data_IF_491271974140
#
_entry.id   IF_491271974140
#
_cell.length_a   1.000
_cell.length_b   1.000
_cell.length_c   1.000
_cell.angle_alpha   90.00
_cell.angle_beta   90.00
_cell.angle_gamma   90.00
#
_symmetry.space_group_name_H-M   'P 1'
#
loop_
_entity.id
_entity.type
_entity.pdbx_description
1 polymer ?
#
# COMPACT_ATOMS: atom_id res chain seq x y z
N UNK A 1 15.81 13.68 -9.12
CA UNK A 1 14.92 12.82 -8.78
C UNK A 1 16.45 11.72 -7.98
N UNK A 2 15.57 11.40 -6.51
CA UNK A 2 16.93 10.77 -6.09
C UNK A 2 16.13 9.27 -6.30
N UNK A 3 17.03 8.14 -7.47
CA UNK A 3 17.09 6.90 -7.42
C UNK A 3 17.26 6.13 -6.21
N UNK A 4 16.11 5.01 -5.52
CA UNK A 4 16.40 4.95 -4.63
C UNK A 4 16.01 3.08 -5.02
N UNK A 5 15.90 2.26 -4.69
CA UNK A 5 15.00 0.50 -4.75
C UNK A 5 14.77 0.10 -3.73
N UNK A 6 13.81 0.33 -3.49
CA UNK A 6 13.04 0.25 -2.03
C UNK A 6 13.00 -1.49 -1.99
N UNK A 7 12.99 -1.91 -0.33
CA UNK A 7 12.80 -3.37 0.11
C UNK A 7 12.65 -3.59 1.21
N UNK A 8 11.92 -4.14 2.19
CA UNK A 8 11.31 -4.80 3.34
C UNK A 8 12.40 -5.76 3.48
N UNK A 9 13.16 -6.23 3.71
CA UNK A 9 14.35 -7.62 4.19
C UNK A 9 14.04 -7.89 5.41
N UNK A 10 14.02 -8.89 6.09
CA UNK A 10 14.48 -9.37 6.74
C UNK A 10 15.89 -9.03 7.46
N UNK A 11 16.91 -8.99 8.50
CA UNK A 11 18.10 -8.79 8.43
C UNK A 11 18.55 -10.02 8.22
N UNK A 12 19.90 -10.47 7.46
CA UNK A 12 20.45 -10.95 6.85
C UNK A 12 20.44 -11.57 4.99
N UNK A 13 19.14 -10.90 4.80
CA UNK A 13 19.20 -11.19 3.55
C UNK A 13 19.29 -10.29 2.35
N UNK A 14 20.50 -9.05 2.42
CA UNK A 14 20.87 -7.87 2.16
C UNK A 14 22.03 -8.59 1.59
N UNK A 15 22.25 -9.78 1.70
CA UNK A 15 24.02 -10.37 0.99
C UNK A 15 23.94 -10.15 -0.70
N UNK A 16 22.61 -10.79 -1.07
CA UNK A 16 22.05 -10.63 -2.51
C UNK A 16 22.62 -9.01 -3.11
N UNK A 17 21.70 -8.29 -2.84
CA UNK A 17 21.86 -7.21 -2.97
C UNK A 17 23.38 -6.32 -3.33
N UNK A 18 24.14 -6.77 -1.88
CA UNK A 18 25.61 -6.21 -1.28
C UNK A 18 26.30 -6.57 -2.61
N UNK A 19 26.00 -8.03 -3.08
CA UNK A 19 27.19 -8.71 -3.83
C UNK A 19 26.74 -8.41 -5.48
N UNK A 20 25.32 -7.96 -5.84
CA UNK A 20 24.82 -7.30 -7.35
C UNK A 20 25.85 -5.91 -7.40
N UNK A 21 25.99 -5.31 -6.35
CA UNK A 21 25.99 -4.15 -6.52
C UNK A 21 28.01 -4.21 -6.65
N UNK A 22 28.20 -4.98 -5.77
CA UNK A 22 29.50 -5.36 -6.27
C UNK A 22 30.07 -5.47 -7.53
N UNK A 23 29.10 -6.33 -7.84
CA UNK A 23 29.61 -6.78 -9.78
C UNK A 23 29.04 -5.39 -10.49
N UNK A 24 28.06 -4.76 -10.18
CA UNK A 24 27.85 -3.26 -11.08
C UNK A 24 28.99 -2.67 -10.82
N UNK A 25 29.47 -2.23 -9.93
CA UNK A 25 30.45 -1.33 -9.49
C UNK A 25 31.95 -1.49 -9.56
N UNK A 26 31.98 -2.87 -9.41
CA UNK A 26 33.50 -3.49 -9.63
C UNK A 26 34.22 -2.97 -8.32
N UNK A 27 33.65 -3.42 -7.15
CA UNK A 27 33.98 -2.31 -5.62
C UNK A 27 33.47 -3.32 -4.65
N UNK A 28 34.42 -3.43 -3.73
CA UNK A 28 34.14 -4.13 -2.63
C UNK A 28 33.37 -3.29 -1.60
N UNK A 29 32.26 -4.28 -1.09
CA UNK A 29 31.30 -3.68 -0.20
C UNK A 29 32.32 -3.16 1.33
N UNK A 30 32.15 -1.95 1.84
CA UNK A 30 32.60 -1.57 3.36
C UNK A 30 31.13 -1.71 4.35
N UNK A 31 31.70 -2.32 5.26
CA UNK A 31 30.56 -2.46 6.69
C UNK A 31 30.67 -1.15 7.13
N UNK A 32 29.77 -0.02 7.43
CA UNK A 32 29.73 1.25 7.78
C UNK A 32 29.09 1.06 9.55
N UNK A 33 29.30 -0.33 9.78
CA UNK A 33 29.14 -0.76 11.85
C UNK A 33 28.27 0.31 12.38
N UNK A 34 27.96 0.43 13.38
CA UNK A 34 26.89 0.90 14.47
C UNK A 34 26.78 2.98 14.43
N UNK A 35 25.95 3.17 13.83
CA UNK A 35 24.70 2.92 14.81
C UNK A 35 24.07 2.24 13.47
N UNK A 36 23.96 2.57 12.14
CA UNK A 36 23.35 2.83 10.84
C UNK A 36 23.37 1.38 10.67
N UNK A 37 24.19 -0.16 10.60
CA UNK A 37 24.08 -1.00 10.31
C UNK A 37 24.53 -1.33 8.65
N UNK A 38 24.94 -0.46 7.80
CA UNK A 38 24.74 -0.21 6.27
C UNK A 38 25.99 -0.81 5.85
N UNK A 39 25.78 -0.96 4.22
CA UNK A 39 26.98 -1.72 3.91
C UNK A 39 27.00 0.03 2.46
N UNK A 40 28.18 0.12 2.25
CA UNK A 40 28.43 1.53 1.49
C UNK A 40 29.49 0.25 0.23
N UNK A 41 28.70 0.42 -1.39
CA UNK A 41 29.15 -0.30 -2.44
C UNK A 41 29.03 0.96 -3.26
N UNK A 42 30.54 1.45 -3.83
CA UNK A 42 31.01 2.47 -4.46
C UNK A 42 30.06 3.83 -3.76
N UNK A 43 29.12 4.10 -4.52
CA UNK A 43 28.29 5.64 -4.49
C UNK A 43 27.07 5.01 -3.70
N UNK A 44 26.64 3.61 -3.67
CA UNK A 44 25.54 3.45 -3.48
C UNK A 44 25.31 3.00 -1.38
N UNK A 45 24.89 2.71 -0.79
CA UNK A 45 24.45 2.61 0.36
C UNK A 45 23.07 1.49 0.62
N UNK A 46 23.27 0.19 1.20
CA UNK A 46 22.56 -0.63 1.56
C UNK A 46 22.17 -0.44 2.91
N UNK A 47 20.94 -0.04 2.98
CA UNK A 47 20.54 0.20 4.59
C UNK A 47 19.88 -1.36 5.24
N UNK A 48 19.93 -1.29 6.37
CA UNK A 48 19.81 -2.55 7.02
C UNK A 48 18.43 -3.55 6.55
N UNK A 49 17.22 -2.67 5.64
CA UNK A 49 16.18 -3.58 5.63
C UNK A 49 16.21 -3.76 3.64
N UNK A 50 17.67 -3.49 3.33
CA UNK A 50 17.62 -3.90 2.31
C UNK A 50 17.51 -2.66 1.03
N UNK A 51 17.18 -1.81 1.17
CA UNK A 51 16.57 -0.89 0.46
C UNK A 51 18.55 0.37 0.14
N UNK A 52 18.13 0.51 -1.50
CA UNK A 52 19.65 0.88 -1.87
C UNK A 52 19.59 2.38 -1.78
N UNK A 53 20.40 3.03 -1.79
CA UNK A 53 20.18 4.71 -1.71
C UNK A 53 21.40 5.41 -2.58
N UNK A 54 21.74 6.04 -3.38
CA UNK A 54 23.07 6.88 -3.53
C UNK A 54 23.36 8.19 -3.21
N UNK A 55 24.54 8.68 -2.25
CA UNK A 55 24.83 9.64 -1.64
C UNK A 55 26.27 10.24 -2.72
N UNK A 56 25.83 11.40 -3.16
CA UNK A 56 26.13 11.79 -3.63
C UNK A 56 25.86 12.23 -5.09
N UNK A 57 26.82 11.10 -5.83
CA UNK A 57 26.81 10.96 -7.43
C UNK A 57 25.42 9.44 -7.62
N UNK A 58 24.22 9.71 -8.22
CA UNK A 58 22.99 9.30 -8.77
C UNK A 58 23.65 8.45 -9.99
N UNK A 59 22.79 7.24 -9.94
CA UNK A 59 23.03 6.07 -10.53
C UNK A 59 22.65 6.79 -12.09
N UNK A 60 23.27 6.34 -13.29
CA UNK A 60 22.78 6.30 -14.63
C UNK A 60 21.65 5.48 -14.81
N UNK A 61 20.86 6.25 -15.75
CA UNK A 61 20.07 4.98 -16.16
C UNK A 61 20.16 3.81 -17.30
N UNK A 62 21.36 3.45 -17.26
CA UNK A 62 22.24 2.25 -17.61
C UNK A 62 22.52 1.41 -16.41
N UNK A 63 23.50 1.94 -15.12
CA UNK A 63 23.81 1.45 -14.14
C UNK A 63 22.01 1.21 -13.21
N UNK A 64 21.26 1.88 -13.65
CA UNK A 64 20.28 1.36 -13.11
C UNK A 64 19.28 -0.12 -13.58
N UNK A 65 19.34 0.14 -15.28
CA UNK A 65 19.38 -1.20 -15.93
C UNK A 65 19.85 -2.57 -15.67
N UNK A 66 21.33 -1.91 -15.33
CA UNK A 66 21.89 -2.99 -15.32
C UNK A 66 21.75 -3.93 -13.82
N UNK A 67 21.93 -2.65 -13.10
CA UNK A 67 21.49 -3.45 -11.77
C UNK A 67 20.06 -4.28 -11.49
N UNK A 68 19.04 -4.04 -12.28
CA UNK A 68 17.74 -5.07 -12.41
C UNK A 68 17.97 -5.81 -12.91
N UNK A 69 19.04 -6.24 -13.86
CA UNK A 69 19.54 -6.95 -15.03
C UNK A 69 19.85 -8.10 -13.93
N UNK A 70 20.90 -7.37 -13.38
CA UNK A 70 21.76 -8.43 -12.13
C UNK A 70 20.92 -9.05 -11.07
N UNK A 71 19.48 -8.29 -10.42
CA UNK A 71 18.60 -8.51 -9.57
C UNK A 71 17.87 -9.81 -10.01
N UNK A 72 17.23 -10.22 -11.49
CA UNK A 72 16.48 -10.31 -11.95
C UNK A 72 17.05 -12.17 -12.00
N UNK A 73 18.84 -11.98 -12.30
CA UNK A 73 18.99 -13.38 -12.65
C UNK A 73 18.76 -14.23 -11.08
N UNK A 74 18.66 -13.67 -10.04
CA UNK A 74 18.21 -14.23 -8.66
C UNK A 74 17.17 -14.20 -8.27
N UNK A 75 15.89 -13.61 -8.92
CA UNK A 75 14.96 -13.33 -8.92
C UNK A 75 14.56 -12.88 -7.85
N UNK A 76 15.16 -11.56 -7.76
CA UNK A 76 15.33 -10.69 -6.32
C UNK A 76 15.47 -9.17 -6.65
N UNK A 77 13.89 -8.48 -6.71
CA UNK A 77 13.53 -7.35 -7.44
C UNK A 77 13.00 -6.47 -6.31
N UNK A 78 13.02 -5.49 -6.22
CA UNK A 78 12.71 -4.35 -5.23
C UNK A 78 11.20 -4.14 -5.41
N UNK A 79 10.88 -3.78 -4.17
CA UNK A 79 9.38 -3.02 -4.32
C UNK A 79 8.43 -1.92 -4.83
N UNK A 80 9.50 -1.42 -5.37
CA UNK A 80 9.54 -0.35 -6.67
C UNK A 80 9.73 -0.57 -8.10
N UNK A 81 9.79 -1.77 -8.30
CA UNK A 81 10.23 -2.25 -9.81
C UNK A 81 9.27 -1.49 -10.69
N UNK A 82 8.24 -1.66 -10.72
CA UNK A 82 7.10 -0.77 -11.48
C UNK A 82 7.46 0.61 -11.74
N UNK A 83 8.01 1.60 -10.57
CA UNK A 83 8.19 2.91 -10.44
C UNK A 83 9.59 2.79 -11.33
N UNK A 84 10.70 2.36 -11.40
CA UNK A 84 12.41 2.28 -11.52
C UNK A 84 11.73 1.73 -12.98
N UNK A 85 11.45 0.84 -13.65
CA UNK A 85 11.03 0.38 -15.01
C UNK A 85 10.46 1.80 -15.80
N UNK A 86 9.05 2.40 -14.99
CA UNK A 86 8.95 3.50 -15.75
C UNK A 86 9.70 4.71 -15.68
N UNK A 87 10.97 4.52 -14.86
CA UNK A 87 12.15 5.74 -14.67
C UNK A 87 12.87 5.30 -15.83
N UNK A 88 12.94 4.23 -16.51
CA UNK A 88 14.18 3.83 -17.40
C UNK A 88 13.26 4.53 -18.63
N UNK A 89 11.56 4.11 -18.68
CA UNK A 89 11.08 4.14 -20.24
C UNK A 89 11.14 5.32 -20.25
N UNK A 90 10.62 6.63 -20.20
CA UNK A 90 10.56 8.08 -19.56
C UNK A 90 11.79 8.75 -20.38
N UNK A 91 11.94 8.79 -21.79
CA UNK A 91 12.67 9.64 -22.39
C UNK A 91 12.08 11.04 -21.84
N UNK A 92 13.48 12.02 -21.23
CA UNK A 92 13.03 13.06 -20.57
C UNK A 92 12.95 14.14 -21.60
N UNK A 93 11.62 14.42 -21.20
CA UNK A 93 11.43 16.22 -21.85
C UNK A 93 12.09 17.25 -20.74
N UNK A 94 11.91 18.42 -21.59
CA UNK A 94 13.04 19.30 -20.76
C UNK A 94 11.91 20.29 -19.30
N UNK A 95 13.04 20.81 -18.70
CA UNK A 95 12.92 21.36 -17.86
C UNK A 95 11.33 22.01 -17.92
N UNK A 96 10.45 22.01 -17.17
CA UNK A 96 9.83 23.06 -16.73
C UNK A 96 9.23 22.75 -14.91
N UNK A 97 9.26 23.61 -14.09
CA UNK A 97 9.01 24.05 -12.66
C UNK A 97 7.40 23.07 -12.43
N UNK A 98 7.82 22.78 -11.37
CA UNK A 98 6.53 22.06 -10.59
C UNK A 98 5.61 23.14 -10.21
N UNK A 99 4.60 23.09 -11.02
CA UNK A 99 2.99 23.20 -10.89
C UNK A 99 2.86 21.99 -10.41
N UNK A 100 1.49 21.63 -9.59
CA UNK A 100 0.94 20.45 -9.22
C UNK A 100 0.44 19.59 -10.71
N UNK A 101 0.73 18.63 -11.41
CA UNK A 101 0.01 17.99 -12.41
C UNK A 101 -0.39 16.76 -11.43
N UNK A 102 -1.75 16.56 -11.04
CA UNK A 102 -2.30 15.46 -11.13
C UNK A 102 -1.77 14.46 -12.08
N UNK A 103 -1.15 13.49 -12.36
CA UNK A 103 -0.88 12.38 -13.03
C UNK A 103 -2.01 12.47 -14.09
N UNK A 104 -1.84 12.58 -15.02
CA UNK A 104 -2.93 12.16 -16.34
C UNK A 104 -2.85 11.14 -16.36
N UNK A 105 -4.63 10.56 -15.41
CA UNK A 105 -4.21 9.41 -15.40
C UNK A 105 -4.63 8.95 -17.03
N UNK A 106 -4.02 7.55 -17.52
CA UNK A 106 -4.64 7.69 -19.27
C UNK A 106 -6.20 7.07 -18.78
N UNK A 107 -7.20 8.21 -19.13
CA UNK A 107 -8.49 7.62 -18.98
C UNK A 107 -8.94 7.01 -20.67
N UNK A 108 -9.25 5.58 -20.40
CA UNK A 108 -9.63 5.11 -21.58
C UNK A 108 -11.42 5.29 -20.83
N UNK A 109 -12.35 5.41 -22.59
CA UNK A 109 -13.24 5.93 -22.50
C UNK A 109 -14.62 4.73 -21.78
N UNK A 110 -13.87 3.60 -22.10
CA UNK A 110 -14.55 1.89 -21.37
C UNK A 110 -13.85 1.07 -21.29
N UNK A 111 -14.47 -0.03 -20.90
CA UNK A 111 -13.66 -1.73 -20.79
C UNK A 111 -14.95 -2.28 -20.79
N UNK A 112 -14.55 -3.08 -22.17
CA UNK A 112 -15.56 -4.01 -22.36
C UNK A 112 -14.40 -5.85 -22.49
N UNK A 113 -14.82 -6.42 -21.81
CA UNK A 113 -14.16 -8.18 -21.75
C UNK A 113 -14.60 -8.70 -22.60
N UNK A 114 -14.34 -9.38 -23.95
CA UNK A 114 -15.01 -10.36 -24.76
C UNK A 114 -14.21 -11.48 -24.89
N UNK A 115 -14.97 -12.13 -25.06
CA UNK A 115 -14.10 -14.10 -25.05
C UNK A 115 -14.97 -15.01 -26.09
N UNK A 116 -14.35 -15.47 -26.71
CA UNK A 116 -15.28 -16.22 -28.41
C UNK A 116 -16.30 -17.08 -27.09
N UNK A 117 -17.14 -17.75 -28.01
CA UNK A 117 -18.52 -18.27 -27.70
C UNK A 117 -17.50 -19.85 -27.32
N UNK A 118 -17.36 -20.27 -28.06
CA UNK A 118 -16.45 -21.45 -27.92
C UNK A 118 -15.89 -21.63 -27.30
N UNK A 119 -15.63 -21.04 -26.31
CA UNK A 119 -14.66 -20.94 -25.14
C UNK A 119 -15.15 -21.41 -23.79
N UNK A 120 -16.77 -20.81 -23.95
CA UNK A 120 -17.36 -21.66 -22.91
C UNK A 120 -18.71 -22.61 -22.86
N UNK A 121 -18.96 -23.64 -22.39
CA UNK A 121 -19.99 -24.31 -22.03
C UNK A 121 -20.96 -23.73 -22.04
N UNK A 122 -22.30 -23.84 -22.25
CA UNK A 122 -23.83 -23.59 -21.71
C UNK A 122 -23.83 -23.91 -20.11
N UNK A 123 -23.18 -24.97 -20.11
CA UNK A 123 -23.13 -24.96 -17.97
C UNK A 123 -22.31 -24.23 -17.91
N UNK A 124 -21.06 -23.79 -17.96
CA UNK A 124 -20.28 -23.10 -17.48
C UNK A 124 -20.83 -21.15 -17.65
N UNK A 125 -21.25 -20.96 -18.81
CA UNK A 125 -22.17 -19.72 -18.74
C UNK A 125 -23.46 -19.47 -17.60
N UNK A 126 -24.24 -20.49 -17.83
CA UNK A 126 -25.01 -20.81 -16.90
C UNK A 126 -24.12 -20.04 -15.38
N UNK A 127 -23.14 -20.46 -14.73
CA UNK A 127 -22.49 -20.59 -13.94
C UNK A 127 -22.02 -19.64 -13.56
N UNK A 128 -21.70 -18.99 -14.70
CA UNK A 128 -20.87 -17.37 -14.86
C UNK A 128 -22.36 -16.34 -14.95
N UNK A 129 -22.90 -16.68 -14.82
CA UNK A 129 -24.05 -15.84 -14.76
C UNK A 129 -24.64 -15.47 -13.69
N UNK A 130 -24.53 -16.78 -12.96
CA UNK A 130 -25.16 -17.28 -11.84
C UNK A 130 -23.87 -16.92 -10.53
N UNK A 131 -22.59 -16.80 -10.99
CA UNK A 131 -21.48 -16.08 -9.87
C UNK A 131 -21.90 -14.60 -9.88
N UNK A 132 -22.42 -13.84 -10.93
CA UNK A 132 -22.16 -12.00 -11.61
C UNK A 132 -23.68 -12.01 -10.87
N UNK A 133 -24.73 -12.44 -10.90
CA UNK A 133 -25.35 -12.28 -9.61
C UNK A 133 -25.19 -12.55 -8.26
N UNK A 134 -24.79 -13.51 -7.70
CA UNK A 134 -24.28 -13.79 -6.42
C UNK A 134 -23.54 -12.81 -5.85
N UNK A 135 -22.19 -11.93 -7.05
CA UNK A 135 -21.30 -11.82 -6.54
C UNK A 135 -21.18 -9.40 -7.28
N UNK A 136 -22.66 -9.47 -7.81
CA UNK A 136 -22.95 -8.58 -8.48
C UNK A 136 -22.85 -7.15 -7.68
N UNK A 137 -24.02 -7.17 -6.32
CA UNK A 137 -23.87 -5.95 -5.34
C UNK A 137 -22.21 -5.72 -5.03
N UNK A 138 -21.80 -6.75 -4.84
CA UNK A 138 -20.15 -6.68 -4.26
C UNK A 138 -19.05 -5.91 -5.63
N UNK A 139 -19.59 -6.26 -6.35
CA UNK A 139 -18.65 -5.99 -7.87
C UNK A 139 -18.84 -4.47 -7.98
N UNK A 140 -19.96 -4.23 -8.54
CA UNK A 140 -20.83 -2.97 -8.35
C UNK A 140 -20.20 -1.63 -7.36
N UNK A 141 -20.06 -2.15 -6.17
CA UNK A 141 -20.02 -1.55 -4.96
C UNK A 141 -18.49 -1.26 -5.05
N UNK A 142 -17.26 -2.30 -5.80
CA UNK A 142 -15.85 -1.71 -5.67
C UNK A 142 -15.84 -0.79 -6.42
N UNK A 143 -16.31 -1.17 -7.98
CA UNK A 143 -16.42 -0.03 -8.98
C UNK A 143 -16.58 0.62 -9.43
N UNK A 144 -17.70 0.89 -8.21
CA UNK A 144 -18.60 1.97 -8.89
C UNK A 144 -19.58 1.67 -10.00
N UNK A 145 -20.05 0.54 -10.15
CA UNK A 145 -20.68 0.67 -11.66
C UNK A 145 -22.08 0.33 -11.59
N UNK A 146 -23.24 0.87 -12.51
CA UNK A 146 -24.37 0.54 -12.09
C UNK A 146 -24.94 -0.97 -12.96
N UNK A 147 -24.64 -1.27 -13.46
CA UNK A 147 -24.99 -2.97 -14.01
C UNK A 147 -23.78 -3.68 -14.11
N UNK A 148 -24.26 -4.99 -14.19
CA UNK A 148 -23.21 -6.11 -15.06
C UNK A 148 -23.73 -6.76 -15.84
N UNK A 149 -24.10 -6.21 -17.29
CA UNK A 149 -24.39 -6.83 -18.30
C UNK A 149 -23.74 -7.89 -19.10
N UNK A 150 -24.07 -9.15 -19.20
CA UNK A 150 -23.54 -10.35 -20.29
C UNK A 150 -24.21 -10.30 -21.10
N UNK A 151 -23.93 -9.43 -22.69
CA UNK A 151 -23.88 -9.86 -23.88
C UNK A 151 -23.60 -11.59 -24.67
N UNK A 152 -24.66 -11.98 -25.23
CA UNK A 152 -24.39 -13.35 -25.98
C UNK A 152 -24.76 -13.16 -27.10
N UNK A 153 -23.66 -13.83 -28.17
CA UNK A 153 -24.13 -13.75 -29.25
C UNK A 153 -23.58 -15.33 -29.70
N UNK A 154 -24.15 -15.35 -31.51
CA UNK A 154 -23.36 -16.77 -31.38
C UNK A 154 -21.95 -16.90 -31.32
N UNK A 155 -21.02 -15.75 -31.35
CA UNK A 155 -19.68 -15.89 -31.76
C UNK A 155 -18.50 -15.09 -30.35
N UNK A 156 -19.53 -14.60 -29.41
CA UNK A 156 -18.59 -14.11 -28.80
C UNK A 156 -20.16 -13.94 -27.04
N UNK A 157 -19.22 -14.07 -25.93
CA UNK A 157 -19.71 -12.96 -24.85
C UNK A 157 -18.79 -12.38 -24.42
N UNK A 158 -19.64 -10.85 -23.90
CA UNK A 158 -18.95 -9.74 -23.95
C UNK A 158 -19.80 -9.04 -22.38
N UNK A 159 -18.56 -8.29 -21.94
CA UNK A 159 -18.72 -7.87 -20.42
C UNK A 159 -19.05 -6.17 -20.40
N UNK A 160 -19.94 -5.40 -21.13
CA UNK A 160 -19.33 -4.18 -21.04
C UNK A 160 -19.56 -3.04 -20.10
N UNK A 161 -19.01 -3.78 -19.17
CA UNK A 161 -19.12 -3.48 -17.53
C UNK A 161 -19.05 -1.98 -17.11
N UNK A 162 -17.66 -1.25 -18.14
CA UNK A 162 -17.16 0.26 -17.68
C UNK A 162 -17.40 1.06 -18.92
N UNK A 163 -19.03 1.24 -19.09
CA UNK A 163 -19.09 2.24 -19.73
C UNK A 163 -18.60 4.04 -19.69
N UNK A 164 -17.44 4.36 -18.64
CA UNK A 164 -17.31 5.15 -18.27
C UNK A 164 -15.89 5.30 -18.63
N UNK A 165 -14.90 6.47 -18.85
CA UNK A 165 -13.69 7.06 -18.07
C UNK A 165 -13.02 6.04 -17.31
N UNK A 166 -12.04 5.02 -17.51
CA UNK A 166 -11.44 4.24 -16.25
C UNK A 166 -9.82 4.18 -15.99
N UNK A 167 -9.50 3.87 -14.88
CA UNK A 167 -7.78 4.23 -14.79
C UNK A 167 -7.56 2.73 -15.52
N UNK A 168 -5.95 2.71 -16.10
CA UNK A 168 -5.69 1.35 -16.21
C UNK A 168 -5.69 -0.04 -15.61
N UNK A 169 -5.58 0.91 -13.96
CA UNK A 169 -5.06 0.20 -12.92
C UNK A 169 -7.18 -0.62 -13.01
N UNK A 170 -7.75 0.12 -12.90
CA UNK A 170 -9.43 -0.51 -12.82
C UNK A 170 -9.79 -1.25 -14.08
N UNK A 171 -9.24 -1.01 -15.56
CA UNK A 171 -9.34 -1.24 -16.63
C UNK A 171 -8.81 -2.88 -16.20
N UNK A 172 -7.52 -3.15 -15.93
CA UNK A 172 -6.67 -4.21 -15.41
C UNK A 172 -7.53 -5.20 -14.65
N UNK A 173 -7.65 -4.30 -13.51
CA UNK A 173 -8.19 -5.25 -12.27
C UNK A 173 -9.25 -6.16 -12.94
N UNK A 174 -10.48 -5.40 -13.60
CA UNK A 174 -11.61 -5.58 -14.02
C UNK A 174 -11.36 -6.88 -15.21
N UNK A 175 -10.32 -7.04 -15.72
CA UNK A 175 -10.29 -8.11 -17.13
C UNK A 175 -9.57 -9.37 -16.09
N UNK A 176 -9.02 -9.10 -14.93
CA UNK A 176 -8.36 -10.24 -14.11
C UNK A 176 -9.28 -10.53 -13.19
N UNK A 177 -9.82 -9.75 -13.24
CA UNK A 177 -11.36 -10.40 -12.50
C UNK A 177 -12.67 -11.33 -12.84
N UNK A 178 -12.46 -10.68 -14.28
CA UNK A 178 -13.89 -11.47 -14.89
C UNK A 178 -12.67 -13.16 -15.46
N UNK A 179 -11.63 -12.64 -15.96
CA UNK A 179 -10.78 -14.04 -16.46
C UNK A 179 -10.55 -15.24 -15.38
N UNK A 180 -10.75 -14.99 -13.92
CA UNK A 180 -11.02 -15.47 -12.67
C UNK A 180 -11.93 -16.16 -12.28
N UNK A 181 -12.95 -15.31 -12.80
CA UNK A 181 -14.30 -15.43 -12.47
C UNK A 181 -14.99 -16.39 -13.75
N UNK A 182 -14.58 -16.50 -14.88
CA UNK A 182 -14.84 -17.16 -16.00
C UNK A 182 -13.99 -18.39 -15.77
N UNK A 183 -13.00 -18.61 -15.30
CA UNK A 183 -12.05 -20.01 -14.76
C UNK A 183 -12.62 -20.72 -13.64
N UNK A 184 -13.46 -20.13 -12.81
CA UNK A 184 -14.05 -20.17 -11.94
C UNK A 184 -15.53 -21.13 -12.14
N UNK A 185 -15.90 -20.55 -13.32
CA UNK A 185 -17.02 -21.21 -14.09
C UNK A 185 -16.95 -22.22 -14.53
N UNK A 186 -16.17 -22.28 -14.93
CA UNK A 186 -16.01 -23.81 -16.08
C UNK A 186 -15.35 -24.68 -15.24
N UNK A 187 -14.74 -24.47 -14.23
CA UNK A 187 -14.39 -25.91 -12.83
C UNK A 187 -15.52 -26.15 -11.87
N UNK A 188 -16.27 -25.19 -11.79
CA UNK A 188 -17.38 -25.21 -11.02
C UNK A 188 -18.44 -26.66 -10.72
N UNK A 189 -18.58 -27.30 -10.10
CA UNK A 189 -19.89 -28.29 -10.19
C UNK A 189 -20.80 -27.48 -10.41
N UNK A 190 -21.26 -26.70 -9.04
CA UNK A 190 -22.06 -26.04 -8.81
C UNK A 190 -22.20 -24.43 -7.86
N UNK A 191 -22.69 -23.22 -8.62
CA UNK A 191 -22.83 -21.81 -8.19
C UNK A 191 -24.66 -21.86 -7.52
N UNK A 192 -24.57 -21.01 -7.03
CA UNK A 192 -25.44 -20.14 -6.19
C UNK A 192 -26.04 -18.97 -6.77
N UNK A 193 -27.15 -18.92 -7.31
CA UNK A 193 -27.48 -17.23 -7.63
C UNK A 193 -27.88 -16.41 -6.65
N UNK A 194 -27.81 -16.58 -5.38
CA UNK A 194 -28.22 -15.47 -4.29
C UNK A 194 -27.59 -14.00 -3.55
N UNK A 195 -28.03 -13.11 -4.04
CA UNK A 195 -27.14 -12.32 -3.53
C UNK A 195 -27.34 -12.44 -2.11
N UNK A 196 -25.75 -11.73 -1.74
CA UNK A 196 -25.85 -11.84 0.16
C UNK A 196 -25.18 -10.39 0.28
N UNK A 197 -26.47 -9.96 1.24
CA UNK A 197 -26.14 -8.66 1.88
C UNK A 197 -25.17 -9.11 2.99
N UNK A 198 -23.82 -8.40 3.00
CA UNK A 198 -22.97 -8.53 4.32
C UNK A 198 -22.84 -6.95 4.92
N UNK A 199 -22.63 -7.37 6.32
CA UNK A 199 -21.81 -5.87 7.04
C UNK A 199 -20.86 -5.29 6.66
N UNK A 200 -19.68 -6.50 6.39
CA UNK A 200 -18.25 -6.20 5.52
C UNK A 200 -18.16 -6.60 4.30
N UNK A 201 -18.60 -5.69 3.12
CA UNK A 201 -18.33 -5.98 2.20
C UNK A 201 -16.66 -5.83 1.93
N UNK A 202 -15.99 -5.22 2.39
CA UNK A 202 -14.84 -5.04 1.82
C UNK A 202 -14.10 -6.44 2.29
N UNK A 203 -14.06 -7.05 3.71
CA UNK A 203 -13.93 -8.04 4.14
C UNK A 203 -14.44 -9.59 2.60
N UNK A 204 -15.74 -9.31 3.00
CA UNK A 204 -15.97 -10.60 1.60
C UNK A 204 -15.35 -10.53 0.36
N UNK A 205 -15.02 -8.98 -0.21
CA UNK A 205 -14.21 -9.07 -1.50
C UNK A 205 -12.93 -9.65 -1.14
N UNK A 206 -12.29 -9.53 0.20
CA UNK A 206 -11.35 -10.07 0.09
C UNK A 206 -11.16 -11.73 0.17
N UNK A 207 -12.16 -12.19 0.82
CA UNK A 207 -12.74 -13.56 0.53
C UNK A 207 -12.24 -14.88 -0.72
N UNK A 208 -13.53 -13.14 -1.63
CA UNK A 208 -13.77 -13.34 -2.63
C UNK A 208 -12.08 -13.70 -3.32
N UNK A 209 -11.84 -12.67 -3.64
CA UNK A 209 -10.30 -12.74 -4.03
C UNK A 209 -9.70 -13.61 -4.07
N UNK A 210 -9.44 -14.15 -2.37
CA UNK A 210 -8.40 -15.69 -1.85
C UNK A 210 -9.03 -16.42 -2.95
N UNK A 211 -10.60 -16.88 -3.31
CA UNK A 211 -10.51 -18.06 -3.45
C UNK A 211 -10.72 -18.04 -5.16
N UNK A 212 -10.67 -16.91 -5.42
CA UNK A 212 -10.16 -16.94 -6.94
C UNK A 212 -8.77 -16.76 -7.20
N UNK A 213 -8.17 -16.76 -6.39
CA UNK A 213 -6.49 -17.19 -6.98
C UNK A 213 -5.81 -16.33 -6.66
N UNK A 214 -6.45 -15.08 -5.99
CA UNK A 214 -5.45 -14.06 -5.74
C UNK A 214 -4.54 -13.55 -4.91
N UNK A 215 -3.59 -14.44 -4.72
CA UNK A 215 -2.76 -14.73 -3.03
C UNK A 215 -1.34 -14.25 -3.87
N UNK A 216 -0.52 -13.44 -2.80
CA UNK A 216 1.22 -13.33 -2.98
C UNK A 216 1.02 -11.36 -3.63
N UNK A 217 2.01 -11.05 -3.22
CA UNK A 217 2.57 -9.52 -3.69
C UNK A 217 2.47 -8.97 -5.33
N UNK A 218 2.16 -9.90 -6.23
CA UNK A 218 2.13 -10.03 -7.46
C UNK A 218 0.41 -9.33 -7.51
N UNK A 219 -0.37 -10.20 -6.77
CA UNK A 219 -2.16 -9.63 -7.17
C UNK A 219 -1.75 -8.20 -5.62
N UNK A 220 -0.90 -7.51 -5.17
CA UNK A 220 -1.03 -6.57 -4.13
C UNK A 220 -1.76 -5.42 -5.25
N UNK A 221 -1.49 -5.00 -6.11
CA UNK A 221 -1.98 -3.77 -6.66
C UNK A 221 -3.65 -4.09 -7.28
N UNK A 222 -4.16 -5.29 -7.86
CA UNK A 222 -5.44 -5.72 -8.07
C UNK A 222 -6.12 -5.83 -6.84
N UNK A 223 -5.67 -6.16 -5.82
CA UNK A 223 -7.10 -6.48 -4.54
C UNK A 223 -6.76 -4.62 -3.68
N UNK A 224 -6.06 -4.19 -3.77
CA UNK A 224 -5.97 -2.78 -3.42
C UNK A 224 -6.99 -2.02 -4.84
N UNK A 225 -6.95 -2.26 -6.08
CA UNK A 225 -8.53 -1.54 -6.45
C UNK A 225 -9.60 -1.85 -6.62
N UNK A 226 -9.41 -3.47 -6.38
CA UNK A 226 -10.89 -4.24 -5.97
C UNK A 226 -11.71 -4.06 -4.67
N UNK A 227 -10.88 -3.90 -3.78
CA UNK A 227 -11.06 -3.37 -2.15
C UNK A 227 -11.10 -1.87 -1.91
N UNK A 228 -10.58 -1.16 -2.52
CA UNK A 228 -10.09 0.24 -1.99
C UNK A 228 -11.48 1.22 -1.98
N UNK A 229 -12.30 1.09 -2.78
CA UNK A 229 -14.04 1.47 -2.39
C UNK A 229 -14.76 1.33 -1.36
N UNK A 230 -14.65 -0.06 -1.09
CA UNK A 230 -15.29 -0.71 -0.12
C UNK A 230 -15.23 -0.42 1.50
N UNK A 231 -16.65 -0.08 2.02
CA UNK A 231 -16.74 0.22 3.43
C UNK A 231 -16.15 -1.13 4.02
N UNK A 232 -15.68 -0.69 5.82
CA UNK A 232 -15.44 -2.04 6.54
C UNK A 232 -14.00 -2.47 6.77
N UNK A 233 -13.72 -3.10 7.38
CA UNK A 233 -12.28 -4.03 7.51
C UNK A 233 -11.67 -5.21 6.72
N UNK A 234 -10.99 -4.97 5.69
CA UNK A 234 -10.68 -5.77 5.31
C UNK A 234 -9.85 -7.25 6.62
N UNK A 235 -9.54 -7.01 7.43
CA UNK A 235 -9.22 -8.08 8.38
C UNK A 235 -10.03 -8.95 9.31
N UNK A 236 -11.80 -8.55 9.18
CA UNK A 236 -12.32 -8.73 10.59
C UNK A 236 -13.77 -8.87 9.51
N UNK A 237 -14.34 -9.94 9.92
CA UNK A 237 -15.75 -10.01 9.26
C UNK A 237 -16.66 -9.76 9.83
N UNK A 238 -16.61 -9.35 11.42
CA UNK A 238 -17.10 -8.58 12.10
C UNK A 238 -16.19 -8.19 12.83
N UNK A 239 -16.07 -7.01 12.47
CA UNK A 239 -15.22 -5.65 13.47
C UNK A 239 -15.47 -6.20 14.87
N UNK A 240 -14.22 -5.88 15.60
CA UNK A 240 -14.35 -6.40 16.97
C UNK A 240 -15.53 -4.67 17.55
N UNK A 241 -16.40 -4.90 18.15
CA UNK A 241 -16.91 -3.87 18.97
C UNK A 241 -15.87 -2.95 19.68
N UNK A 242 -15.70 -1.50 18.65
CA UNK A 242 -14.79 -0.62 19.46
C UNK A 242 -14.71 -0.92 21.07
N UNK A 243 -14.29 -2.09 21.78
CA UNK A 243 -13.81 -1.17 22.97
C UNK A 243 -13.57 0.23 22.84
N UNK A 244 -14.39 1.19 23.57
CA UNK A 244 -14.16 2.45 23.63
C UNK A 244 -12.54 2.27 24.59
N UNK A 245 -11.20 2.05 23.59
CA UNK A 245 -10.23 3.27 23.97
C UNK A 245 -10.98 4.34 23.21
N UNK A 246 -11.90 4.99 24.21
CA UNK A 246 -11.31 6.08 24.91
C UNK A 246 -9.99 6.17 24.83
N UNK A 247 -9.32 7.02 23.81
CA UNK A 247 -8.07 7.50 23.46
C UNK A 247 -8.26 8.82 24.93
N UNK A 248 -7.76 7.95 26.11
CA UNK A 248 -7.41 8.74 26.93
C UNK A 248 -6.44 9.74 26.70
N UNK A 249 -6.97 10.83 26.09
CA UNK A 249 -6.16 12.22 25.85
C UNK A 249 -5.98 12.67 26.74
N UNK A 250 -4.40 12.64 26.85
CA UNK A 250 -3.80 13.41 27.80
C UNK A 250 -4.63 15.40 28.08
N UNK A 251 -4.27 15.10 27.07
CA UNK A 251 -4.97 16.73 26.75
C UNK A 251 -6.18 17.03 27.88
N UNK A 252 -6.46 18.23 28.43
CA UNK A 252 -7.36 18.51 29.23
C UNK A 252 -6.98 18.42 30.70
N UNK A 253 -6.36 17.21 30.70
CA UNK A 253 -5.94 16.30 32.19
C UNK A 253 -5.03 17.51 32.86
N UNK A 254 -5.30 17.94 34.29
CA UNK A 254 -4.48 18.73 35.12
C UNK A 254 -3.27 17.88 35.62
N UNK A 255 -2.41 18.14 35.98
CA UNK A 255 -1.43 17.12 36.79
C UNK A 255 -0.22 18.32 37.83
N UNK A 256 0.90 17.37 38.46
CA UNK A 256 1.40 18.32 39.02
C UNK A 256 3.32 17.80 39.14
N UNK A 257 3.46 18.54 38.52
CA UNK A 257 4.87 18.36 38.61
C UNK A 257 5.58 17.85 39.86
N UNK A 258 6.24 16.64 39.39
CA UNK A 258 7.05 16.06 40.33
C UNK A 258 8.29 16.28 40.82
N UNK A 259 9.59 16.16 39.29
CA UNK A 259 10.58 16.68 39.33
C UNK A 259 11.11 17.30 37.63
N UNK A 260 11.68 17.99 37.18
CA UNK A 260 12.24 18.41 35.87
C UNK A 260 13.51 18.42 35.98
N UNK A 261 14.60 18.01 35.06
CA UNK A 261 15.77 18.18 34.84
C UNK A 261 16.61 19.40 34.59
N UNK A 262 15.27 20.12 33.76
CA UNK A 262 15.77 21.80 32.91
C UNK A 262 16.33 22.53 34.45
N UNK A 263 17.45 23.24 34.15
CA UNK A 263 17.80 24.35 34.92
C UNK A 263 17.97 25.50 34.42
N UNK A 264 16.93 25.68 33.52
CA UNK A 264 16.52 27.36 33.71
C UNK A 264 14.89 27.52 34.06
N UNK A 265 14.01 26.77 34.07
CA UNK A 265 12.81 26.95 34.40
C UNK A 265 12.46 27.65 35.86
N UNK A 266 11.46 28.49 36.57
CA UNK A 266 11.02 28.53 37.30
C UNK A 266 10.13 27.68 38.15
N UNK A 267 9.61 26.48 37.70
CA UNK A 267 8.85 25.57 38.40
C UNK A 267 9.71 24.83 38.97
N UNK A 268 8.58 24.47 39.93
CA UNK A 268 9.18 24.10 41.48
C UNK A 268 8.27 22.49 41.96
N UNK A 269 8.75 21.45 42.08
CA UNK A 269 7.84 20.40 42.61
C UNK A 269 6.83 20.67 43.12
N UNK A 270 5.36 20.01 42.84
CA UNK A 270 3.92 20.47 43.30
C UNK A 270 2.86 21.24 42.17
N UNK A 271 3.92 22.58 41.41
CA UNK A 271 3.52 23.02 40.44
C UNK A 271 2.01 22.49 39.33
N UNK A 272 1.02 22.96 39.37
CA UNK A 272 -0.11 22.47 38.92
C UNK A 272 -0.08 23.34 37.60
N UNK A 273 -0.77 22.70 36.11
CA UNK A 273 -0.94 22.68 34.86
C UNK A 273 -2.44 21.86 34.61
N UNK A 274 -2.34 22.20 33.21
CA UNK A 274 -3.50 21.81 32.47
C UNK A 274 -2.44 21.62 31.22
N UNK A 275 -2.34 19.83 30.78
CA UNK A 275 -2.15 19.63 29.51
C UNK A 275 -2.67 19.91 28.43
N UNK A 276 -1.73 20.82 27.46
CA UNK A 276 -2.87 21.67 26.08
C UNK A 276 -2.34 20.58 24.61
N UNK A 277 -1.37 19.99 25.23
CA UNK A 277 -0.95 19.70 24.01
C UNK A 277 0.16 18.56 24.01
N UNK A 278 0.55 17.09 23.13
CA UNK A 278 1.53 16.47 22.79
C UNK A 278 1.64 16.30 21.67
N UNK A 279 3.00 16.72 21.35
CA UNK A 279 3.87 16.82 20.16
C UNK A 279 4.20 15.23 19.66
N UNK A 280 4.40 15.13 18.24
CA UNK A 280 4.92 14.26 17.33
C UNK A 280 6.10 13.47 18.16
N UNK A 281 7.07 13.84 19.17
CA UNK A 281 8.29 14.06 19.67
C UNK A 281 7.70 13.02 21.09
N UNK A 282 6.32 13.04 21.71
CA UNK A 282 5.89 12.32 22.84
C UNK A 282 5.89 13.78 24.11
N UNK A 283 6.50 14.94 23.51
CA UNK A 283 6.53 16.14 24.94
C UNK A 283 5.51 16.33 25.03
N UNK A 284 5.20 16.96 26.34
CA UNK A 284 3.70 17.13 27.38
C UNK A 284 3.63 18.37 26.91
N UNK A 285 3.10 19.07 26.28
CA UNK A 285 2.85 20.72 26.44
C UNK A 285 1.57 21.55 27.78
N UNK A 286 2.35 21.87 28.79
CA UNK A 286 1.60 22.18 29.81
C UNK A 286 1.40 23.55 29.33
N UNK A 287 0.08 24.16 30.27
CA UNK A 287 -0.02 24.91 30.51
C UNK A 287 -0.47 25.45 32.17
N UNK A 288 1.04 25.94 32.81
CA UNK A 288 0.70 26.07 34.11
C UNK A 288 0.70 27.08 34.87
N UNK A 289 -0.13 26.88 35.76
CA UNK A 289 -0.99 28.11 36.67
C UNK A 289 -0.21 29.10 36.99
N UNK A 290 1.22 28.64 36.90
CA UNK A 290 2.32 30.33 37.89
C UNK A 290 2.69 30.31 36.28
N UNK A 291 2.50 30.39 34.82
CA UNK A 291 2.59 31.11 33.65
C UNK A 291 3.95 30.51 32.73
N UNK A 292 4.22 29.73 33.41
CA UNK A 292 5.08 28.98 32.58
C UNK A 292 4.50 28.27 31.58
N UNK A 293 6.03 28.14 30.55
CA UNK A 293 5.22 26.99 29.15
C UNK A 293 6.11 26.16 29.12
N UNK A 294 6.74 25.68 30.31
CA UNK A 294 7.87 24.23 30.10
C UNK A 294 7.41 23.08 29.74
N UNK A 295 7.57 22.15 28.47
CA UNK A 295 7.55 20.99 27.94
C UNK A 295 7.87 19.82 28.73
N UNK A 296 7.19 18.64 29.17
CA UNK A 296 7.67 17.91 30.20
C UNK A 296 7.68 16.88 29.10
N UNK A 297 9.41 16.13 28.83
CA UNK A 297 9.65 14.73 28.12
C UNK A 297 9.85 14.14 29.10
N UNK A 298 8.88 12.47 28.46
CA UNK A 298 8.83 11.41 29.05
C UNK A 298 9.94 10.45 29.22
N UNK A 299 9.99 10.34 30.08
CA UNK A 299 11.44 9.83 31.09
C UNK A 299 12.81 10.42 31.47
N UNK A 300 12.30 11.73 31.22
CA UNK A 300 13.40 12.96 31.71
C UNK A 300 12.65 13.70 32.61
N UNK A 301 12.16 14.41 32.50
CA UNK A 301 10.73 15.09 33.96
C UNK A 301 9.52 13.93 34.22
N UNK A 302 8.99 14.05 35.49
CA UNK A 302 8.09 13.20 36.54
C UNK A 302 6.86 14.41 36.71
N UNK A 303 5.93 13.71 36.47
CA UNK A 303 4.72 14.16 36.83
C UNK A 303 3.07 12.96 37.53
N UNK A 304 2.85 14.08 38.24
CA UNK A 304 1.01 13.17 38.02
C UNK A 304 0.27 13.64 38.02
N UNK A 305 -0.78 12.92 37.81
CA UNK A 305 -2.48 13.52 37.00
C UNK A 305 -2.83 13.55 38.58
N UNK A 306 -4.05 14.53 37.88
CA UNK A 306 -4.92 15.32 39.37
C UNK A 306 -6.09 14.48 38.84
#
# INVERSE_FOLDING_TARGET
MNVTFEYDLPAGKRGTIVTNLQALYDTKAQYLGAPSYEYQVGPAIVARNGTIRWEGKQPSRKDVRDLLGLLGEDDFYPDNLFDLRHWLETKQPRTTTPAEVEPEELVADGVTVTIPRATLTDAALERFKALVTAKGPLIQAALNLEDLPIEVTDETVSMPWIARPCTPAQAHALTELIGAMLTMARDAKRVTAKPKEESNPRYVMRCFLLRLGFIGPEHKGLRKTLMGGLPGSAAWRTPPKEADTKECSLVGRRIRLEDTSDPYTSLTPGAEGTINHVDDLGTIHVTWDNGSTLGLVPGEDSYTLL
#
